data_IF_594782705446
#
_entry.id   IF_594782705446
#
_cell.length_a   1.000
_cell.length_b   1.000
_cell.length_c   1.000
_cell.angle_alpha   90.00
_cell.angle_beta   90.00
_cell.angle_gamma   90.00
#
_symmetry.space_group_name_H-M   'P 1'
#
loop_
_entity.id
_entity.type
_entity.pdbx_description
1 polymer ?
#
# COMPACT_ATOMS: atom_id res chain seq x y z
N UNK A 1 -20.37 68.26 6.03
CA UNK A 1 -19.61 67.64 5.16
C UNK A 1 -18.12 67.59 5.68
N UNK A 2 -17.48 66.55 5.56
CA UNK A 2 -17.36 64.98 4.76
C UNK A 2 -16.86 63.91 5.46
N UNK A 3 -17.50 62.64 4.99
CA UNK A 3 -16.76 61.02 5.75
C UNK A 3 -15.58 61.15 4.48
N UNK A 4 -14.56 60.47 4.98
CA UNK A 4 -13.63 60.16 3.74
C UNK A 4 -14.07 58.36 4.44
N UNK A 5 -14.60 58.31 2.94
CA UNK A 5 -14.80 56.28 2.13
C UNK A 5 -13.61 56.33 1.92
N UNK A 6 -13.09 55.22 2.31
CA UNK A 6 -11.96 54.23 1.52
C UNK A 6 -12.16 53.12 1.70
N UNK A 7 -12.46 52.79 0.52
CA UNK A 7 -12.83 51.29 -0.66
C UNK A 7 -11.40 50.15 -0.28
N UNK A 8 -12.02 49.38 -0.43
CA UNK A 8 -11.30 48.08 -0.18
C UNK A 8 -10.35 47.89 -0.84
N UNK A 9 -9.08 47.19 0.12
CA UNK A 9 -8.66 45.58 -0.79
C UNK A 9 -8.17 44.94 0.56
N UNK A 10 -9.05 44.08 0.17
CA UNK A 10 -9.14 42.57 0.79
C UNK A 10 -7.74 42.28 0.08
N UNK A 11 -6.46 42.05 1.02
CA UNK A 11 -5.01 41.12 1.03
C UNK A 11 -5.61 39.44 0.78
N UNK A 12 -5.05 38.96 -0.71
CA UNK A 12 -5.28 37.21 -0.35
C UNK A 12 -4.22 36.72 0.62
N UNK A 13 -5.17 36.06 1.16
CA UNK A 13 -4.07 34.95 2.09
C UNK A 13 -3.52 34.12 1.46
N UNK A 14 -2.22 34.70 1.35
CA UNK A 14 -1.59 33.98 0.77
C UNK A 14 -0.84 32.56 1.72
N UNK A 15 -1.86 31.14 1.59
CA UNK A 15 -1.86 29.89 2.02
C UNK A 15 -0.43 29.59 1.95
N UNK A 16 0.80 29.94 2.62
CA UNK A 16 2.14 29.42 2.56
C UNK A 16 1.78 28.17 3.21
N UNK A 17 1.35 26.71 2.64
CA UNK A 17 1.39 25.59 3.06
C UNK A 17 3.15 25.43 2.48
N UNK A 18 4.48 26.09 3.71
CA UNK A 18 5.35 25.45 3.77
C UNK A 18 5.27 23.93 4.32
N UNK A 19 5.20 22.98 3.28
CA UNK A 19 5.39 21.73 3.37
C UNK A 19 7.04 21.62 4.08
N UNK A 20 6.83 21.56 5.26
CA UNK A 20 8.51 21.60 6.10
C UNK A 20 8.97 20.33 5.83
N UNK A 21 9.57 20.07 5.03
CA UNK A 21 10.43 19.19 4.58
C UNK A 21 11.46 19.21 6.17
N UNK A 22 10.98 18.30 7.14
CA UNK A 22 11.99 17.95 8.06
C UNK A 22 12.75 17.04 7.12
N UNK A 23 13.82 17.21 6.27
CA UNK A 23 15.26 16.78 6.06
C UNK A 23 16.30 16.45 7.64
N UNK A 24 15.75 15.58 8.19
CA UNK A 24 16.59 15.13 9.39
C UNK A 24 17.35 14.71 8.77
N UNK A 25 18.55 15.81 8.38
CA UNK A 25 19.86 15.48 8.08
C UNK A 25 20.26 15.15 9.30
N UNK A 26 20.25 14.00 9.20
CA UNK A 26 21.17 12.98 10.40
C UNK A 26 22.95 13.66 10.50
N UNK A 27 23.05 14.91 11.38
CA UNK A 27 24.79 15.42 11.54
C UNK A 27 25.56 13.99 11.45
N UNK A 28 25.81 13.04 10.33
CA UNK A 28 26.80 12.66 10.48
C UNK A 28 28.14 13.26 10.95
N UNK A 29 28.45 13.05 12.25
CA UNK A 29 29.59 13.35 12.93
C UNK A 29 30.64 13.20 12.14
N UNK A 30 31.18 13.99 11.41
CA UNK A 30 32.56 13.74 10.79
C UNK A 30 33.73 14.43 11.82
N UNK A 31 34.01 13.68 12.71
CA UNK A 31 34.67 13.57 13.76
C UNK A 31 35.75 13.04 12.67
N UNK A 32 36.19 13.67 12.16
CA UNK A 32 37.81 13.03 11.83
C UNK A 32 39.04 12.35 12.49
N UNK A 33 38.07 10.97 12.74
CA UNK A 33 39.12 9.96 13.66
C UNK A 33 40.31 10.06 12.98
N UNK A 34 41.44 10.85 13.18
CA UNK A 34 42.58 10.15 12.78
C UNK A 34 42.76 9.33 12.22
N UNK A 35 43.32 9.29 11.00
CA UNK A 35 43.61 7.61 10.38
C UNK A 35 44.99 7.17 11.18
N UNK A 36 44.68 6.09 11.66
CA UNK A 36 45.55 4.71 12.34
C UNK A 36 47.03 5.03 11.34
N UNK A 37 48.01 5.40 11.73
CA UNK A 37 49.14 5.35 10.69
C UNK A 37 49.25 3.60 10.24
N UNK A 38 48.79 2.90 10.34
CA UNK A 38 48.72 1.26 10.08
C UNK A 38 47.64 0.45 9.16
N UNK A 39 46.45 1.39 9.26
CA UNK A 39 44.89 1.37 8.73
C UNK A 39 44.93 2.04 7.83
N UNK A 40 46.02 1.86 6.68
CA UNK A 40 45.65 2.48 5.66
C UNK A 40 44.96 1.84 4.13
N UNK A 41 44.25 0.64 4.76
CA UNK A 41 43.79 0.32 3.37
C UNK A 41 42.31 -0.36 3.01
N UNK A 42 41.41 0.16 3.85
CA UNK A 42 39.56 0.30 3.67
C UNK A 42 39.03 1.40 3.90
N UNK A 43 39.93 2.23 3.00
CA UNK A 43 38.80 3.36 2.78
C UNK A 43 38.02 2.99 1.50
N UNK A 44 36.42 2.89 1.55
CA UNK A 44 35.71 2.53 0.76
C UNK A 44 36.23 3.52 -0.56
N UNK A 45 36.31 3.32 -2.26
CA UNK A 45 35.95 4.08 -2.81
C UNK A 45 35.07 4.86 -2.52
N UNK A 46 35.49 6.43 -2.93
CA UNK A 46 34.36 7.39 -2.48
C UNK A 46 33.49 7.23 -4.51
N UNK A 47 32.44 6.86 -3.60
CA UNK A 47 31.37 6.85 -4.92
C UNK A 47 30.88 7.62 -5.41
N UNK A 48 31.17 7.93 -7.15
CA UNK A 48 30.74 9.33 -7.63
C UNK A 48 28.92 9.63 -7.99
N UNK A 49 28.63 8.53 -7.16
CA UNK A 49 26.80 8.59 -7.64
C UNK A 49 26.41 9.73 -6.13
N UNK A 50 25.14 10.37 -6.84
CA UNK A 50 24.48 11.28 -6.13
C UNK A 50 23.60 10.23 -5.12
N UNK A 51 23.68 10.76 -3.48
CA UNK A 51 23.00 10.50 -2.94
C UNK A 51 21.63 9.66 -2.72
N UNK A 52 21.08 10.25 -3.73
CA UNK A 52 19.57 9.87 -3.65
C UNK A 52 19.27 8.44 -4.95
N UNK A 53 20.15 7.86 -5.30
CA UNK A 53 20.32 6.87 -5.99
C UNK A 53 20.03 5.97 -5.24
N UNK A 54 20.69 5.53 -4.07
CA UNK A 54 20.87 4.64 -3.09
C UNK A 54 19.15 4.58 -2.65
N UNK A 55 18.94 5.17 -2.51
CA UNK A 55 17.77 4.89 -1.35
C UNK A 55 16.62 4.51 -2.74
N UNK A 56 16.76 5.32 -3.95
CA UNK A 56 15.86 4.80 -5.19
C UNK A 56 15.76 3.68 -5.27
N UNK A 57 17.07 2.97 -5.52
CA UNK A 57 17.08 1.56 -5.83
C UNK A 57 16.70 0.61 -4.97
N UNK A 58 17.02 1.24 -3.76
CA UNK A 58 16.27 0.09 -2.56
C UNK A 58 15.00 0.10 -2.67
N UNK A 59 14.58 1.14 -2.88
CA UNK A 59 12.50 1.51 -2.92
C UNK A 59 12.04 0.37 -4.10
N UNK A 60 12.81 0.76 -5.07
CA UNK A 60 12.79 -0.17 -6.49
C UNK A 60 13.00 -1.45 -5.93
N UNK A 61 13.92 -1.94 -5.80
CA UNK A 61 14.02 -3.42 -5.75
C UNK A 61 12.67 -3.72 -4.74
N UNK A 62 12.53 -3.03 -3.14
CA UNK A 62 11.03 -3.27 -2.76
C UNK A 62 9.94 -3.02 -3.11
N UNK A 63 9.71 -2.52 -4.10
CA UNK A 63 8.54 -2.82 -4.99
C UNK A 63 8.33 -3.53 -6.30
N UNK A 64 9.62 -3.52 -6.99
CA UNK A 64 9.71 -4.30 -8.11
C UNK A 64 9.36 -6.38 -8.06
N UNK A 65 10.40 -6.06 -6.79
CA UNK A 65 10.61 -7.48 -6.76
C UNK A 65 9.54 -8.42 -6.03
N UNK A 66 8.67 -7.94 -5.00
CA UNK A 66 7.35 -8.65 -4.95
C UNK A 66 6.62 -8.20 -6.14
N UNK A 67 6.23 -6.42 -6.63
CA UNK A 67 5.02 -6.76 -7.77
C UNK A 67 5.63 -7.37 -8.79
N UNK A 68 6.55 -8.44 -9.34
CA UNK A 68 6.80 -8.95 -10.37
C UNK A 68 6.26 -10.45 -9.72
N UNK A 69 6.42 -11.03 -8.47
CA UNK A 69 6.11 -12.22 -7.97
C UNK A 69 4.67 -12.04 -8.17
N UNK A 70 3.88 -11.02 -7.68
CA UNK A 70 2.68 -11.02 -7.75
C UNK A 70 1.91 -11.06 -9.18
N UNK A 71 2.50 -9.92 -10.41
CA UNK A 71 2.33 -10.11 -11.53
C UNK A 71 2.26 -11.76 -11.84
N UNK A 72 3.31 -12.45 -11.53
CA UNK A 72 3.43 -13.47 -11.78
C UNK A 72 2.41 -14.49 -11.36
N UNK A 73 1.99 -14.69 -9.90
CA UNK A 73 1.21 -15.46 -9.50
C UNK A 73 -0.74 -15.26 -10.01
N UNK A 74 -0.97 -14.09 -10.19
CA UNK A 74 -2.25 -13.55 -10.46
C UNK A 74 -2.96 -13.25 -12.25
N UNK A 75 -1.69 -12.60 -12.86
CA UNK A 75 -2.00 -11.94 -14.12
C UNK A 75 -1.10 -12.88 -15.35
N UNK A 76 -0.16 -13.45 -14.50
CA UNK A 76 0.79 -13.98 -15.89
C UNK A 76 -0.10 -15.93 -16.48
N UNK A 77 0.39 -15.64 -17.52
CA UNK A 77 -0.51 -16.76 -18.26
C UNK A 77 0.66 -17.84 -18.63
N UNK A 78 0.80 -18.80 -18.11
CA UNK A 78 1.77 -19.44 -17.95
C UNK A 78 1.31 -20.81 -19.56
N UNK A 79 0.19 -20.75 -19.58
CA UNK A 79 -0.32 -21.88 -20.41
C UNK A 79 -0.83 -22.79 -19.77
N UNK A 80 -1.35 -23.97 -20.61
CA UNK A 80 -1.71 -25.30 -19.83
C UNK A 80 -0.72 -25.89 -19.15
N UNK A 81 0.33 -25.91 -18.99
CA UNK A 81 1.70 -26.82 -18.74
C UNK A 81 1.45 -26.69 -16.77
N UNK A 82 2.27 -27.05 -15.97
CA UNK A 82 2.25 -27.15 -14.37
C UNK A 82 3.25 -26.44 -14.68
N UNK A 83 2.64 -25.03 -13.71
CA UNK A 83 4.21 -23.95 -13.59
C UNK A 83 4.70 -24.00 -12.07
N UNK A 84 5.64 -23.45 -11.58
CA UNK A 84 6.17 -23.51 -10.29
C UNK A 84 4.97 -22.51 -9.29
N UNK A 85 4.55 -21.44 -9.66
CA UNK A 85 2.99 -21.06 -8.93
C UNK A 85 2.31 -21.30 -8.81
N UNK A 86 1.59 -22.94 -9.89
CA UNK A 86 0.59 -23.44 -9.01
C UNK A 86 -0.12 -23.68 -7.77
N UNK A 87 0.93 -23.91 -6.78
CA UNK A 87 0.80 -24.62 -5.91
C UNK A 87 0.01 -23.04 -4.97
N UNK A 88 0.70 -21.99 -5.02
CA UNK A 88 0.39 -20.64 -4.68
C UNK A 88 -0.90 -19.87 -5.38
N UNK A 89 -1.61 -20.32 -6.54
CA UNK A 89 -2.53 -20.01 -7.16
C UNK A 89 -3.50 -20.57 -6.56
N UNK A 90 -3.05 -21.99 -6.35
CA UNK A 90 -4.49 -22.66 -5.42
C UNK A 90 -4.46 -21.94 -3.93
N UNK A 91 -3.82 -21.82 -3.39
CA UNK A 91 -3.99 -21.53 -2.33
C UNK A 91 -4.65 -20.27 -2.39
N UNK A 92 -4.11 -19.36 -2.99
CA UNK A 92 -4.86 -18.38 -3.49
C UNK A 92 -6.34 -18.05 -3.45
N UNK A 93 -6.64 -19.13 -4.83
CA UNK A 93 -8.38 -19.27 -5.08
C UNK A 93 -8.71 -19.89 -3.98
N UNK A 94 -8.61 -20.72 -2.64
CA UNK A 94 -8.89 -21.29 -1.92
C UNK A 94 -9.17 -19.68 -0.89
N UNK A 95 -8.35 -18.94 -1.05
CA UNK A 95 -8.14 -17.61 -0.16
C UNK A 95 -9.56 -17.28 -0.71
N UNK A 96 -9.48 -16.27 -2.16
CA UNK A 96 -10.99 -15.50 -2.89
C UNK A 96 -12.02 -16.80 -2.74
N UNK A 97 -11.97 -17.74 -3.15
CA UNK A 97 -13.46 -18.62 -2.46
C UNK A 97 -13.91 -18.42 -0.68
N UNK A 98 -13.00 -18.17 -0.29
CA UNK A 98 -13.38 -18.19 1.56
C UNK A 98 -13.48 -16.66 1.64
N UNK A 99 -13.20 -15.56 0.75
CA UNK A 99 -13.32 -14.22 1.24
C UNK A 99 -14.54 -13.71 0.62
N UNK A 100 -15.30 -14.80 -0.53
CA UNK A 100 -16.13 -14.60 -1.72
C UNK A 100 -17.78 -15.22 -0.72
N UNK A 101 -17.17 -16.67 -0.26
CA UNK A 101 -17.87 -17.70 0.14
C UNK A 101 -18.99 -16.65 1.83
N UNK A 102 -20.12 -16.97 1.77
CA UNK A 102 -21.05 -16.86 3.08
C UNK A 102 -20.13 -17.34 4.70
N UNK A 103 -19.93 -16.20 5.41
CA UNK A 103 -19.38 -16.79 6.63
C UNK A 103 -20.07 -17.87 7.47
N UNK A 104 -19.69 -19.16 7.97
CA UNK A 104 -20.70 -19.52 8.54
C UNK A 104 -21.61 -18.93 9.49
N UNK A 105 -21.35 -17.79 10.22
CA UNK A 105 -22.98 -17.54 10.76
C UNK A 105 -23.62 -16.43 9.73
N UNK A 106 -23.48 -16.09 8.36
CA UNK A 106 -24.20 -15.77 7.36
C UNK A 106 -24.89 -16.63 7.00
N UNK A 107 -23.92 -18.10 6.42
CA UNK A 107 -24.82 -18.89 5.86
C UNK A 107 -25.86 -19.28 6.94
N UNK A 108 -25.86 -19.41 8.37
CA UNK A 108 -27.07 -19.98 9.23
C UNK A 108 -28.01 -19.53 8.77
N UNK A 109 -28.03 -17.47 8.93
CA UNK A 109 -28.59 -16.58 8.84
C UNK A 109 -29.85 -16.86 7.81
N UNK A 110 -29.23 -16.74 6.43
CA UNK A 110 -29.45 -17.61 5.32
C UNK A 110 -30.70 -18.54 5.23
N UNK A 111 -29.93 -19.27 5.80
CA UNK A 111 -30.73 -20.86 5.88
C UNK A 111 -32.05 -20.89 7.05
N UNK A 112 -32.17 -20.23 7.97
CA UNK A 112 -33.44 -19.32 8.58
C UNK A 112 -33.91 -18.55 8.00
N UNK A 113 -33.59 -17.37 7.32
CA UNK A 113 -34.30 -16.97 6.16
C UNK A 113 -35.01 -17.77 5.07
N UNK A 114 -34.49 -18.97 4.03
CA UNK A 114 -34.77 -19.68 3.61
C UNK A 114 -36.05 -20.81 4.25
N UNK A 115 -35.97 -21.12 5.30
CA UNK A 115 -36.72 -22.28 6.13
C UNK A 115 -37.96 -20.96 6.45
N UNK A 116 -37.66 -19.95 7.04
CA UNK A 116 -38.74 -18.95 7.34
C UNK A 116 -39.67 -18.62 6.06
N UNK A 117 -38.94 -18.07 5.07
CA UNK A 117 -39.65 -17.97 3.85
C UNK A 117 -40.36 -19.08 3.36
N UNK A 118 -40.06 -20.12 3.43
CA UNK A 118 -40.86 -21.79 2.79
C UNK A 118 -42.03 -21.62 3.82
N UNK A 119 -41.92 -21.46 5.25
CA UNK A 119 -43.14 -21.33 5.69
C UNK A 119 -43.89 -20.04 5.85
N UNK A 120 -43.40 -19.27 5.37
CA UNK A 120 -44.54 -17.87 5.26
C UNK A 120 -44.88 -17.93 3.89
N UNK A 121 -44.66 -18.74 2.76
CA UNK A 121 -45.23 -19.14 1.57
C UNK A 121 -46.48 -19.62 1.96
N UNK A 122 -46.40 -21.09 2.08
CA UNK A 122 -47.23 -21.82 2.52
C UNK A 122 -48.21 -21.59 3.82
N UNK A 123 -47.73 -21.06 4.66
CA UNK A 123 -49.12 -20.30 5.14
C UNK A 123 -49.67 -19.39 5.37
N UNK A 124 -49.41 -18.49 3.68
CA UNK A 124 -50.02 -17.47 2.71
C UNK A 124 -50.98 -18.63 1.71
N UNK A 125 -51.06 -19.53 1.32
CA UNK A 125 -51.76 -20.47 0.55
C UNK A 125 -53.34 -20.47 1.64
N UNK A 126 -52.66 -21.40 2.54
CA UNK A 126 -53.60 -21.63 3.26
C UNK A 126 -54.48 -21.11 4.21
N UNK A 127 -54.82 -19.51 3.62
CA UNK A 127 -56.19 -18.67 3.38
C UNK A 127 -57.10 -18.84 2.82
N UNK A 128 -58.33 -19.74 3.70
CA UNK A 128 -59.63 -19.18 2.53
C UNK A 128 -60.06 -17.77 1.64
#
# INVERSE_FOLDING_TARGET
>A
MSRPTAVWHLRPAASNFSVLRRTTARHVSSKIRQPRPWAEENVPPVDPRPSWVFPLFKIANYVVIPGTLLYAVFFADFGEKEHVFMPARRWFDRQKAAFFSLSDEERRIAEIDLASGDNKIVTREVRP
#
